data_IF_199019361800
#
_entry.id   IF_199019361800
#
_cell.length_a   1.000
_cell.length_b   1.000
_cell.length_c   1.000
_cell.angle_alpha   90.00
_cell.angle_beta   90.00
_cell.angle_gamma   90.00
#
_symmetry.space_group_name_H-M   'P 1'
#
loop_
_entity.id
_entity.type
_entity.pdbx_description
1 polymer ?
#
# COMPACT_ATOMS: atom_id res chain seq x y z
N UNK A 1 -21.88 4.34 -11.35
CA UNK A 1 -22.13 3.31 -10.46
C UNK A 1 -21.74 2.17 -10.17
N UNK A 2 -22.57 1.57 -10.76
CA UNK A 2 -23.47 -0.01 -11.02
C UNK A 2 -22.63 -0.33 -11.73
N UNK A 3 -21.85 -0.47 -12.79
CA UNK A 3 -20.68 -1.24 -13.31
C UNK A 3 -19.98 -1.32 -12.13
N UNK A 4 -19.05 -0.34 -12.10
CA UNK A 4 -18.03 -0.49 -11.34
C UNK A 4 -18.07 -1.31 -9.98
N UNK A 5 -19.31 -1.10 -9.01
CA UNK A 5 -20.12 -1.88 -7.80
C UNK A 5 -20.61 -3.66 -8.63
N UNK A 6 -20.46 -4.10 -9.74
CA UNK A 6 -20.51 -4.99 -10.62
C UNK A 6 -18.92 -5.85 -10.58
N UNK A 7 -18.08 -4.95 -11.31
CA UNK A 7 -16.99 -5.30 -10.90
C UNK A 7 -15.84 -5.55 -9.80
N UNK A 8 -16.52 -5.07 -8.32
CA UNK A 8 -15.56 -5.16 -7.38
C UNK A 8 -16.38 -6.43 -7.05
N UNK A 9 -17.61 -7.00 -7.50
CA UNK A 9 -18.37 -7.90 -6.35
C UNK A 9 -17.50 -9.68 -7.90
N UNK A 10 -17.50 -9.19 -8.85
CA UNK A 10 -17.11 -9.83 -9.86
C UNK A 10 -15.44 -10.59 -9.35
N UNK A 11 -14.88 -9.26 -8.98
CA UNK A 11 -13.50 -9.34 -8.30
C UNK A 11 -13.18 -10.03 -6.56
N UNK A 12 -14.59 -10.15 -6.30
CA UNK A 12 -14.98 -10.77 -4.73
C UNK A 12 -13.90 -9.74 -3.92
N UNK A 13 -14.05 -8.56 -4.45
CA UNK A 13 -13.37 -7.92 -3.19
C UNK A 13 -13.97 -7.31 -1.78
N UNK A 14 -12.86 -7.47 -1.11
CA UNK A 14 -13.35 -7.84 0.50
C UNK A 14 -13.87 -6.21 1.09
N UNK A 15 -14.82 -5.77 1.89
CA UNK A 15 -15.28 -4.48 2.69
C UNK A 15 -15.32 -4.86 3.84
N UNK A 16 -15.03 -3.67 4.50
CA UNK A 16 -16.30 -3.65 6.13
C UNK A 16 -17.38 -3.12 6.10
N UNK A 17 -18.34 -3.52 7.12
CA UNK A 17 -19.53 -3.53 7.00
C UNK A 17 -20.13 -2.23 8.04
N UNK A 18 -20.98 -1.55 8.42
CA UNK A 18 -21.53 -1.77 9.49
C UNK A 18 -21.40 -2.08 10.66
N UNK A 19 -21.58 -3.42 10.89
CA UNK A 19 -21.42 -4.18 12.07
C UNK A 19 -19.79 -4.53 12.40
N UNK A 20 -19.08 -4.03 11.43
CA UNK A 20 -17.41 -4.31 12.03
C UNK A 20 -17.22 -5.60 11.19
N UNK A 21 -17.60 -6.48 10.73
CA UNK A 21 -17.29 -7.43 9.77
C UNK A 21 -17.05 -7.17 7.96
N UNK A 22 -15.75 -7.50 7.99
CA UNK A 22 -15.20 -7.67 6.08
C UNK A 22 -15.94 -9.10 5.79
N UNK A 23 -17.02 -8.40 4.56
CA UNK A 23 -17.81 -9.44 3.99
C UNK A 23 -16.84 -9.51 2.37
N UNK A 24 -17.41 -10.49 1.69
CA UNK A 24 -17.33 -10.17 0.18
C UNK A 24 -17.98 -9.19 -0.20
N UNK A 25 -17.80 -8.19 -1.04
CA UNK A 25 -18.87 -6.82 -1.28
C UNK A 25 -19.55 -7.38 -2.60
N UNK A 26 -20.91 -7.42 -2.28
CA UNK A 26 -22.45 -7.42 -2.97
C UNK A 26 -22.92 -6.36 -3.54
N UNK A 27 -22.81 -5.97 -4.73
CA UNK A 27 -23.52 -4.98 -5.67
C UNK A 27 -24.85 -4.68 -5.23
N UNK A 28 -25.88 -5.82 -4.61
CA UNK A 28 -27.24 -6.09 -4.36
C UNK A 28 -27.40 -5.74 -2.97
N UNK A 29 -26.46 -5.92 -1.87
CA UNK A 29 -25.89 -5.68 0.05
C UNK A 29 -25.34 -4.48 0.01
N UNK A 30 -25.43 -3.43 -1.15
CA UNK A 30 -24.32 -2.35 -0.68
C UNK A 30 -24.70 -1.26 0.67
N UNK A 31 -25.70 -1.34 0.89
CA UNK A 31 -26.29 -0.65 1.94
C UNK A 31 -25.49 -1.41 2.88
N UNK A 32 -25.26 -2.73 3.45
CA UNK A 32 -24.48 -3.19 4.41
C UNK A 32 -22.97 -2.52 4.62
N UNK A 33 -22.02 -2.10 3.71
CA UNK A 33 -21.16 -1.56 3.59
C UNK A 33 -21.09 -0.03 4.16
N UNK A 34 -19.45 -0.06 4.82
CA UNK A 34 -19.00 1.25 5.16
C UNK A 34 -19.05 2.51 4.13
N UNK A 35 -19.37 3.54 3.67
CA UNK A 35 -18.71 4.87 3.06
C UNK A 35 -17.77 5.69 3.59
N UNK A 36 -17.10 5.73 2.76
CA UNK A 36 -16.48 6.74 3.04
C UNK A 36 -16.86 8.24 3.59
N UNK A 37 -15.65 9.09 4.64
CA UNK A 37 -16.55 10.19 5.00
C UNK A 37 -16.89 11.50 3.90
N UNK A 38 -16.53 11.23 2.53
CA UNK A 38 -17.40 12.20 1.56
C UNK A 38 -18.06 11.50 0.52
N UNK A 39 -19.07 10.55 1.37
CA UNK A 39 -20.32 9.68 1.11
C UNK A 39 -19.78 8.68 -0.08
N UNK A 40 -18.78 8.38 -0.39
CA UNK A 40 -18.02 7.78 -1.58
C UNK A 40 -18.49 6.43 -1.24
N UNK A 41 -18.44 5.25 -2.03
CA UNK A 41 -18.72 3.96 -1.72
C UNK A 41 -17.33 3.02 -1.93
N UNK A 42 -16.74 3.34 -2.72
CA UNK A 42 -15.14 3.16 -3.07
C UNK A 42 -13.97 4.42 -3.11
N UNK A 43 -13.25 3.77 -2.36
CA UNK A 43 -12.15 4.45 -2.32
C UNK A 43 -11.17 4.94 -3.61
N UNK A 44 -10.64 5.77 -3.96
CA UNK A 44 -9.55 5.95 -5.37
C UNK A 44 -9.04 4.82 -5.79
N UNK A 45 -8.27 4.39 -4.81
CA UNK A 45 -7.68 2.98 -4.67
C UNK A 45 -8.62 1.68 -5.25
N UNK A 46 -9.82 1.96 -4.66
CA UNK A 46 -10.93 0.63 -5.05
C UNK A 46 -11.28 0.67 -6.09
N UNK A 47 -11.64 2.35 -6.38
CA UNK A 47 -11.83 2.06 -8.18
C UNK A 47 -11.05 1.83 -9.16
N UNK A 48 -9.97 2.08 -8.87
CA UNK A 48 -8.42 2.30 -9.74
C UNK A 48 -8.19 0.52 -9.97
N UNK A 49 -8.66 -0.27 -9.17
CA UNK A 49 -8.18 -1.57 -8.68
C UNK A 49 -9.70 -1.92 -9.79
N UNK A 50 -11.17 -1.65 -9.36
CA UNK A 50 -12.09 -2.14 -10.54
C UNK A 50 -11.85 -1.62 -12.07
N UNK A 51 -11.00 -0.20 -12.05
CA UNK A 51 -11.16 -0.27 -13.80
C UNK A 51 -9.85 -0.66 -14.37
N UNK A 52 -8.77 -1.31 -13.69
CA UNK A 52 -7.99 -1.88 -14.21
C UNK A 52 -8.45 -3.04 -14.28
N UNK A 53 -9.32 -4.27 -13.26
CA UNK A 53 -9.92 -5.70 -13.37
C UNK A 53 -10.39 -4.82 -14.82
N UNK A 54 -11.63 -4.60 -15.31
CA UNK A 54 -12.37 -4.24 -16.38
C UNK A 54 -11.46 -3.97 -17.48
N UNK A 55 -10.30 -3.09 -17.13
CA UNK A 55 -9.56 -2.74 -19.07
C UNK A 55 -8.90 -4.30 -19.34
N UNK A 56 -8.28 -4.93 -18.42
CA UNK A 56 -7.48 -6.18 -18.51
C UNK A 56 -8.45 -7.55 -18.62
N UNK A 57 -9.54 -7.28 -18.33
CA UNK A 57 -10.56 -8.41 -18.24
C UNK A 57 -11.90 -8.22 -19.86
N UNK A 58 -10.88 -7.17 -20.93
CA UNK A 58 -11.32 -7.53 -22.02
C UNK A 58 -10.42 -8.16 -22.99
N UNK A 59 -11.43 -9.39 -23.09
CA UNK A 59 -10.76 -10.99 -23.57
C UNK A 59 -11.27 -10.67 -25.10
N UNK A 60 -10.67 -11.61 -26.19
CA UNK A 60 -11.29 -12.29 -27.14
C UNK A 60 -12.51 -13.03 -27.14
N UNK A 61 -13.61 -13.27 -27.08
CA UNK A 61 -14.64 -14.23 -26.94
C UNK A 61 -15.03 -14.65 -28.19
N UNK A 62 -14.19 -14.67 -29.23
CA UNK A 62 -14.74 -15.12 -30.82
C UNK A 62 -14.12 -16.13 -30.78
N UNK A 63 -14.29 -17.57 -31.21
CA UNK A 63 -13.77 -18.17 -31.78
C UNK A 63 -12.42 -17.95 -32.80
N UNK A 64 -11.67 -17.27 -33.01
CA UNK A 64 -11.24 -16.55 -34.45
C UNK A 64 -10.70 -15.79 -33.90
N UNK A 65 -8.91 -15.90 -34.57
CA UNK A 65 -7.99 -14.94 -33.92
C UNK A 65 -8.61 -13.95 -35.16
N UNK A 66 -8.15 -12.41 -34.41
CA UNK A 66 -8.57 -11.09 -34.91
C UNK A 66 -7.24 -10.69 -35.24
N UNK A 67 -7.07 -10.24 -36.51
CA UNK A 67 -6.10 -9.41 -36.83
C UNK A 67 -6.46 -8.30 -36.43
N UNK A 68 -5.16 -7.00 -35.89
CA UNK A 68 -5.47 -5.87 -35.30
C UNK A 68 -4.34 -5.39 -36.00
N UNK A 69 -4.51 -4.42 -36.85
CA UNK A 69 -3.51 -3.18 -37.48
C UNK A 69 -3.80 -1.98 -36.82
N UNK A 70 -2.31 -1.56 -36.55
CA UNK A 70 -1.94 -0.26 -35.80
C UNK A 70 -0.59 0.31 -36.36
N UNK A 71 -0.03 0.83 -37.16
CA UNK A 71 1.30 1.89 -37.40
C UNK A 71 1.43 0.60 -38.48
N UNK A 72 1.38 0.39 -39.64
CA UNK A 72 1.67 -0.56 -40.24
C UNK A 72 2.03 -2.20 -39.73
N UNK A 73 2.01 -2.60 -38.71
CA UNK A 73 2.05 -3.52 -37.81
C UNK A 73 0.87 -4.27 -38.15
N UNK A 74 0.62 -6.06 -38.22
CA UNK A 74 -0.53 -6.60 -38.16
C UNK A 74 0.16 -7.72 -36.93
N UNK A 75 -0.83 -7.75 -35.85
CA UNK A 75 -0.75 -8.46 -34.71
C UNK A 75 -2.24 -9.29 -34.51
N UNK A 76 -1.82 -10.58 -34.33
CA UNK A 76 -3.20 -11.44 -34.05
C UNK A 76 -3.23 -11.42 -32.61
N UNK A 77 -4.83 -11.61 -32.41
CA UNK A 77 -5.07 -11.29 -30.97
C UNK A 77 -5.51 -13.07 -31.02
N UNK A 78 -5.44 -13.80 -29.81
CA UNK A 78 -5.64 -14.98 -29.69
C UNK A 78 -7.17 -15.24 -28.80
N UNK A 79 -7.69 -16.14 -28.58
CA UNK A 79 -8.62 -16.42 -28.48
C UNK A 79 -8.34 -16.03 -26.52
N UNK A 80 -9.40 -15.62 -25.90
CA UNK A 80 -9.04 -15.48 -24.48
C UNK A 80 -8.02 -14.66 -23.69
N UNK A 81 -7.28 -14.26 -24.82
CA UNK A 81 -6.35 -13.35 -24.86
C UNK A 81 -6.88 -11.72 -24.17
N UNK A 82 -6.12 -11.09 -23.44
CA UNK A 82 -6.39 -9.98 -22.90
C UNK A 82 -5.98 -9.07 -23.81
N UNK A 83 -7.08 -8.00 -24.66
CA UNK A 83 -6.44 -7.12 -25.79
C UNK A 83 -5.22 -6.31 -24.89
N UNK A 84 -5.77 -5.55 -23.69
CA UNK A 84 -4.81 -4.80 -22.93
C UNK A 84 -3.61 -4.80 -23.00
N UNK A 85 -3.15 -6.50 -22.66
CA UNK A 85 -1.59 -7.08 -22.34
C UNK A 85 -1.07 -7.29 -23.60
N UNK A 86 -2.01 -7.48 -24.83
CA UNK A 86 -1.36 -7.79 -26.23
C UNK A 86 -1.06 -6.73 -26.11
N UNK A 87 -1.46 -5.38 -26.56
CA UNK A 87 -0.99 -4.22 -26.67
C UNK A 87 0.14 -3.76 -26.26
N UNK A 88 0.41 -4.28 -24.96
CA UNK A 88 1.39 -3.66 -23.83
C UNK A 88 2.60 -4.76 -24.76
N UNK A 89 2.61 -5.71 -25.33
CA UNK A 89 3.66 -6.64 -25.56
C UNK A 89 4.16 -6.71 -27.14
N UNK A 90 3.42 -5.56 -27.74
CA UNK A 90 3.56 -5.33 -29.03
C UNK A 90 4.20 -3.86 -28.58
N UNK A 91 4.24 -3.32 -27.80
CA UNK A 91 4.79 -1.84 -27.56
C UNK A 91 3.67 -0.72 -28.17
N UNK A 92 2.81 -0.92 -28.56
CA UNK A 92 1.77 -0.05 -29.18
C UNK A 92 1.25 0.34 -27.42
N UNK A 93 1.10 0.08 -26.58
CA UNK A 93 0.83 0.89 -24.69
C UNK A 93 1.98 0.50 -24.27
N UNK A 94 2.90 1.83 -24.01
CA UNK A 94 3.76 1.86 -23.20
C UNK A 94 3.77 1.64 -21.68
N UNK A 95 2.80 2.44 -20.99
CA UNK A 95 2.35 2.09 -19.70
C UNK A 95 0.95 2.72 -19.88
N UNK A 96 0.58 1.77 -18.50
CA UNK A 96 -0.98 1.77 -17.78
C UNK A 96 -1.09 2.70 -16.37
N UNK A 97 -1.05 4.39 -16.46
CA UNK A 97 -0.56 4.71 -15.17
C UNK A 97 -1.67 5.17 -15.05
N UNK A 98 -2.78 5.17 -12.86
CA UNK A 98 -4.05 6.11 -12.95
C UNK A 98 -3.46 7.83 -12.64
N UNK A 99 -4.77 8.38 -12.78
CA UNK A 99 -4.61 9.61 -12.98
C UNK A 99 -4.83 10.39 -11.39
N UNK A 100 -3.66 11.10 -10.81
CA UNK A 100 -4.24 11.90 -9.57
C UNK A 100 -4.83 13.00 -9.37
N UNK A 101 -5.48 12.05 -7.90
CA UNK A 101 -7.27 13.48 -7.84
C UNK A 101 -6.10 14.39 -6.57
N UNK A 102 -5.87 15.58 -7.20
CA UNK A 102 -4.94 16.38 -7.37
C UNK A 102 -5.35 17.14 -5.69
N UNK A 103 -6.78 17.49 -5.72
CA UNK A 103 -7.23 18.11 -4.46
C UNK A 103 -6.86 16.96 -3.19
N UNK A 104 -7.32 15.84 -3.02
CA UNK A 104 -6.80 14.78 -2.02
C UNK A 104 -5.14 14.42 -1.80
N UNK A 105 -4.58 14.64 -2.78
CA UNK A 105 -3.01 14.98 -3.13
C UNK A 105 -2.69 16.22 -2.42
N UNK A 106 -2.94 17.49 -2.68
CA UNK A 106 -2.95 18.50 -1.73
C UNK A 106 -3.05 18.73 0.02
N UNK A 107 -4.15 18.47 0.14
CA UNK A 107 -4.86 18.26 1.08
C UNK A 107 -3.84 17.13 2.18
N UNK A 108 -3.77 16.00 1.60
CA UNK A 108 -2.58 15.27 2.32
C UNK A 108 -1.33 15.50 2.26
N UNK A 109 -0.66 16.50 1.50
CA UNK A 109 0.43 17.26 1.32
C UNK A 109 0.59 18.23 2.67
N UNK A 110 -0.79 18.89 2.09
CA UNK A 110 -0.84 20.12 3.83
C UNK A 110 -0.88 19.92 4.85
N UNK A 111 -2.15 18.56 5.03
CA UNK A 111 -2.03 18.44 6.71
C UNK A 111 -0.89 17.32 7.28
N UNK A 112 -0.06 16.48 6.41
CA UNK A 112 0.88 15.63 6.71
C UNK A 112 2.14 16.30 6.34
N UNK A 113 2.69 16.22 4.98
CA UNK A 113 3.91 16.64 4.60
C UNK A 113 4.39 17.99 5.06
N UNK A 114 3.19 18.96 4.57
CA UNK A 114 4.30 20.20 5.15
C UNK A 114 4.02 20.90 6.54
N UNK A 115 3.31 19.84 7.81
CA UNK A 115 3.00 20.49 8.77
C UNK A 115 4.19 19.39 9.87
N UNK A 116 5.16 20.34 9.93
CA UNK A 116 6.35 20.28 11.04
C UNK A 116 6.15 19.67 12.09
N UNK A 117 4.79 20.35 13.07
CA UNK A 117 4.80 19.38 14.20
C UNK A 117 4.40 18.10 14.38
N UNK A 118 3.63 17.17 13.22
CA UNK A 118 3.12 16.23 13.05
C UNK A 118 4.12 15.25 12.32
N UNK A 119 5.22 15.77 12.28
CA UNK A 119 6.43 14.71 11.94
C UNK A 119 6.27 13.41 11.60
N UNK A 120 6.73 12.91 12.62
CA UNK A 120 6.66 11.59 13.38
C UNK A 120 4.77 11.02 13.83
N UNK A 121 3.73 11.96 13.94
CA UNK A 121 2.43 10.97 13.51
C UNK A 121 1.64 10.91 11.76
N UNK A 122 2.35 10.34 11.64
CA UNK A 122 1.70 10.12 10.11
C UNK A 122 -0.02 9.60 10.29
N UNK A 123 -0.85 9.87 9.27
CA UNK A 123 -1.78 9.59 8.56
C UNK A 123 -1.76 8.45 8.13
N UNK A 124 -1.67 7.31 8.50
CA UNK A 124 -1.60 5.85 7.98
C UNK A 124 -2.20 5.70 6.74
N UNK A 125 -3.77 5.63 7.60
CA UNK A 125 -4.87 5.40 7.29
C UNK A 125 -5.72 5.89 5.68
N UNK A 126 -5.03 7.40 5.63
CA UNK A 126 -5.43 8.10 4.45
C UNK A 126 -4.59 7.66 3.35
N UNK A 127 -2.84 7.90 3.56
CA UNK A 127 -2.01 7.58 2.96
C UNK A 127 -2.38 5.76 2.14
N UNK A 128 -2.69 5.01 3.08
CA UNK A 128 -3.38 3.82 2.64
C UNK A 128 -4.55 3.67 1.99
N UNK A 129 -5.26 4.71 2.05
CA UNK A 129 -6.69 5.02 1.27
C UNK A 129 -6.21 5.39 -0.30
N UNK A 130 -5.29 6.42 -0.34
CA UNK A 130 -4.58 6.76 -1.75
C UNK A 130 -3.50 6.19 -2.63
N UNK A 131 -2.87 5.62 -1.67
CA UNK A 131 -1.28 5.03 -2.31
C UNK A 131 -1.76 3.46 -2.51
N UNK A 132 -2.15 2.91 -1.42
CA UNK A 132 -2.18 1.54 -1.21
C UNK A 132 -1.04 1.10 0.00
N UNK A 133 -1.20 -0.13 -0.07
CA UNK A 133 -0.55 -0.75 1.07
C UNK A 133 0.61 -0.69 0.98
N UNK A 134 1.52 -0.86 -0.44
CA UNK A 134 3.07 -0.85 -0.14
C UNK A 134 3.54 0.32 0.03
N UNK A 135 2.98 1.34 -0.38
CA UNK A 135 3.49 3.06 0.24
C UNK A 135 3.22 3.31 1.85
N UNK A 136 2.16 2.68 1.94
CA UNK A 136 1.86 2.94 3.96
C UNK A 136 1.53 2.47 4.49
N UNK A 137 2.66 0.85 4.02
CA UNK A 137 3.28 0.26 4.95
C UNK A 137 4.97 0.93 5.35
N UNK A 138 5.41 1.57 3.97
CA UNK A 138 6.60 1.94 4.10
C UNK A 138 6.42 3.28 4.61
N UNK A 139 5.40 4.24 4.46
CA UNK A 139 5.98 5.06 5.14
C UNK A 139 5.57 5.26 7.21
N UNK A 140 4.78 3.94 7.39
CA UNK A 140 5.03 3.50 8.41
C UNK A 140 6.10 3.14 9.26
N UNK A 141 6.32 2.01 8.55
CA UNK A 141 8.02 1.76 8.81
C UNK A 141 9.16 3.02 9.18
N UNK A 142 9.11 4.16 7.91
CA UNK A 142 9.87 5.21 8.30
C UNK A 142 9.49 6.03 9.77
N UNK A 143 8.12 6.73 9.90
CA UNK A 143 7.43 7.19 11.33
C UNK A 143 7.85 6.55 12.27
N UNK A 144 8.08 5.10 12.66
CA UNK A 144 7.86 4.26 13.61
C UNK A 144 9.65 4.51 13.68
N UNK A 145 10.39 4.02 12.42
CA UNK A 145 12.20 3.95 12.47
C UNK A 145 12.92 5.40 13.34
N UNK A 146 12.15 6.44 12.94
CA UNK A 146 12.62 7.68 13.28
C UNK A 146 12.12 7.92 14.64
N UNK A 147 10.88 7.74 14.95
CA UNK A 147 10.53 7.93 16.65
C UNK A 147 11.48 7.12 17.89
N UNK A 148 11.59 5.86 16.71
CA UNK A 148 13.05 5.09 17.93
C UNK A 148 14.47 5.12 17.57
N UNK A 149 14.32 6.47 16.47
CA UNK A 149 16.17 6.67 16.85
C UNK A 149 16.14 7.73 17.58
N UNK A 150 15.44 8.22 18.30
CA UNK A 150 15.51 9.04 19.08
C UNK A 150 16.28 8.83 20.27
N UNK A 151 15.63 7.43 20.66
CA UNK A 151 16.89 6.66 21.82
C UNK A 151 17.96 6.55 21.34
N UNK A 152 18.33 5.94 20.50
CA UNK A 152 20.05 5.90 20.48
C UNK A 152 20.52 7.39 19.79
N UNK A 153 19.88 8.32 19.39
CA UNK A 153 20.15 9.67 19.54
C UNK A 153 20.77 10.38 20.57
N UNK A 154 19.90 10.18 21.31
CA UNK A 154 20.04 10.88 23.08
C UNK A 154 20.90 10.60 23.22
N UNK A 155 20.98 8.64 23.47
CA UNK A 155 22.21 8.33 24.45
C UNK A 155 23.65 8.44 23.83
N UNK A 156 23.44 8.68 22.34
CA UNK A 156 24.88 8.95 21.34
C UNK A 156 25.29 10.23 21.54
N UNK A 157 24.46 11.38 21.74
CA UNK A 157 24.48 12.53 22.36
C UNK A 157 25.45 12.60 23.69
N UNK A 158 24.11 12.07 24.34
CA UNK A 158 25.12 12.02 26.07
C UNK A 158 26.93 11.46 26.24
N UNK A 159 27.04 10.53 25.08
CA UNK A 159 28.02 9.87 25.29
C UNK A 159 29.07 10.97 24.32
N UNK A 160 28.54 11.61 23.75
CA UNK A 160 29.94 12.88 23.11
C UNK A 160 29.67 13.55 23.49
N UNK A 161 28.86 14.28 24.59
CA UNK A 161 28.99 15.64 25.22
C UNK A 161 28.89 16.05 26.74
N UNK A 162 29.22 14.89 27.19
CA UNK A 162 29.45 14.39 28.99
C UNK A 162 30.98 13.74 29.10
N UNK A 163 31.65 14.54 30.06
CA UNK A 163 33.25 13.45 29.82
C UNK A 163 32.44 12.66 31.34
N UNK A 164 33.16 11.30 30.58
CA UNK A 164 32.68 10.53 31.75
C UNK A 164 34.07 9.69 32.64
N UNK A 165 35.12 10.63 32.00
CA UNK A 165 36.70 10.87 32.80
C UNK A 165 37.16 9.31 32.67
N UNK A 166 37.15 8.91 34.02
CA UNK A 166 37.54 7.67 34.65
C UNK A 166 36.74 6.29 33.39
N UNK A 167 35.39 6.70 33.71
CA UNK A 167 34.32 5.56 33.37
C UNK A 167 34.31 5.26 32.39
N UNK A 168 34.62 6.16 31.25
CA UNK A 168 34.65 5.77 29.49
C UNK A 168 34.83 4.41 29.10
N UNK A 169 36.06 3.84 29.63
CA UNK A 169 35.76 2.38 29.01
C UNK A 169 35.24 1.40 29.44
N UNK A 170 33.88 1.47 30.28
CA UNK A 170 33.00 1.19 30.12
C UNK A 170 31.87 1.25 29.60
N UNK A 171 31.71 2.98 29.45
CA UNK A 171 30.64 3.68 28.85
C UNK A 171 30.91 3.17 27.26
N UNK A 172 31.58 3.09 26.81
CA UNK A 172 31.80 2.83 25.01
C UNK A 172 31.15 1.37 24.74
N UNK A 173 31.88 0.08 25.66
CA UNK A 173 31.34 -0.84 25.44
C UNK A 173 29.79 -1.34 25.75
N UNK A 174 29.23 -0.23 26.63
CA UNK A 174 27.59 -0.61 27.21
C UNK A 174 26.58 0.20 25.82
N UNK A 175 27.65 1.18 25.37
CA UNK A 175 26.72 2.19 24.17
C UNK A 175 26.25 0.52 23.14
N UNK A 176 27.47 -0.05 22.85
CA UNK A 176 27.49 -0.79 21.54
C UNK A 176 26.38 -1.76 22.07
N UNK A 177 26.43 -2.58 23.19
CA UNK A 177 25.80 -3.53 23.62
C UNK A 177 24.12 -2.76 23.77
N UNK A 178 23.98 -1.31 24.38
CA UNK A 178 22.80 -1.27 23.72
C UNK A 178 21.51 -0.99 22.51
N UNK A 179 23.04 -0.16 21.69
CA UNK A 179 22.67 0.23 20.02
C UNK A 179 22.07 -1.57 19.78
N UNK A 180 22.72 -2.35 19.98
CA UNK A 180 22.75 -3.65 19.54
C UNK A 180 21.32 -4.42 19.75
N UNK A 181 21.28 -3.99 21.15
CA UNK A 181 19.52 -4.81 21.82
C UNK A 181 18.36 -3.54 21.10
N UNK A 182 18.91 -2.09 20.70
CA UNK A 182 17.68 -1.51 19.93
C UNK A 182 17.39 -1.77 19.03
N UNK A 183 18.27 -2.16 18.27
CA UNK A 183 18.00 -2.49 16.61
C UNK A 183 17.36 -4.02 16.89
N UNK A 184 17.64 -5.18 17.74
CA UNK A 184 16.71 -6.11 18.02
C UNK A 184 15.99 -5.67 17.88
N UNK A 185 15.43 -4.74 19.18
CA UNK A 185 13.85 -4.88 19.91
C UNK A 185 13.33 -3.93 18.86
N UNK A 186 13.53 -2.97 17.84
CA UNK A 186 13.49 -2.46 16.80
C UNK A 186 12.29 -3.21 15.66
N UNK A 187 13.58 -3.94 15.45
CA UNK A 187 12.88 -5.21 14.02
C UNK A 187 11.54 -6.25 14.63
N UNK A 188 11.96 -6.50 15.90
CA UNK A 188 11.02 -7.42 16.80
C UNK A 188 9.72 -6.24 16.37
N UNK A 189 9.46 -5.14 17.03
CA UNK A 189 8.87 -4.49 17.09
C UNK A 189 7.90 -4.13 15.90
N UNK A 190 8.82 -4.03 14.87
CA UNK A 190 8.54 -3.70 13.44
C UNK A 190 7.66 -4.68 13.03
N UNK A 191 8.26 -6.09 12.95
CA UNK A 191 7.69 -7.45 12.40
C UNK A 191 6.04 -7.76 13.17
N UNK A 192 6.09 -7.07 14.35
CA UNK A 192 4.51 -7.26 15.22
C UNK A 192 3.79 -6.35 14.61
N UNK A 193 4.24 -4.97 14.22
CA UNK A 193 3.53 -3.72 13.78
C UNK A 193 3.15 -3.66 12.44
N UNK A 194 3.98 -4.74 11.56
CA UNK A 194 3.41 -5.10 10.04
C UNK A 194 2.60 -6.03 9.75
N UNK A 195 2.93 -7.60 10.86
CA UNK A 195 1.74 -7.82 10.30
C UNK A 195 0.57 -7.66 10.84
N UNK A 196 0.58 -6.75 11.81
CA UNK A 196 -0.93 -6.14 12.38
C UNK A 196 -1.41 -5.69 11.23
N UNK A 197 -0.64 -4.29 10.56
CA UNK A 197 -1.05 -3.30 9.28
C UNK A 197 -1.08 -4.49 8.09
N UNK A 198 -0.72 -5.53 7.44
CA UNK A 198 -1.40 -6.60 6.85
C UNK A 198 -1.98 -7.26 7.25
N UNK A 199 -2.65 -7.78 8.64
CA UNK A 199 -4.12 -8.56 9.05
C UNK A 199 -5.47 -7.14 8.54
N UNK A 200 -4.96 -5.98 8.89
CA UNK A 200 -6.08 -5.03 9.18
C UNK A 200 -6.20 -4.29 7.31
N UNK A 201 -5.36 -4.38 6.39
CA UNK A 201 -5.16 -4.00 5.13
C UNK A 201 -5.21 -5.52 4.47
N UNK A 202 -5.21 -6.62 4.37
CA UNK A 202 -5.21 -7.50 3.46
C UNK A 202 -5.47 -9.32 4.42
N UNK A 203 -6.82 -9.03 4.68
CA UNK A 203 -7.17 -10.41 5.86
C UNK A 203 -7.28 -11.50 5.15
N UNK A 204 -6.51 -11.65 4.12
CA UNK A 204 -6.92 -13.42 3.22
C UNK A 204 -5.43 -14.27 3.77
N UNK A 205 -5.87 -15.23 4.79
CA UNK A 205 -4.74 -15.90 4.87
C UNK A 205 -3.56 -16.22 3.72
N UNK A 206 -4.21 -16.24 2.84
CA UNK A 206 -2.65 -17.09 1.85
C UNK A 206 -2.00 -15.86 2.03
N UNK A 207 -2.06 -14.61 1.62
CA UNK A 207 -1.28 -13.04 1.22
C UNK A 207 0.21 -12.53 2.31
N UNK A 208 -0.28 -13.14 3.47
CA UNK A 208 0.19 -12.51 4.39
C UNK A 208 1.82 -13.39 4.48
N UNK A 209 1.84 -14.34 3.94
CA UNK A 209 2.75 -15.96 3.50
C UNK A 209 3.58 -15.23 2.84
N UNK A 210 2.88 -14.19 1.66
CA UNK A 210 3.47 -14.24 0.12
C UNK A 210 4.60 -12.85 0.24
N UNK A 211 3.96 -12.09 1.13
CA UNK A 211 4.59 -11.02 1.06
C UNK A 211 5.77 -11.23 2.47
N UNK A 212 5.60 -12.26 3.59
CA UNK A 212 6.54 -12.43 3.91
C UNK A 212 8.00 -13.00 3.89
N UNK A 213 7.94 -14.04 2.72
CA UNK A 213 8.48 -14.59 1.68
C UNK A 213 9.02 -13.74 0.77
N UNK A 214 8.73 -12.77 0.80
CA UNK A 214 9.48 -11.70 -0.65
C UNK A 214 10.54 -10.56 0.19
N UNK A 215 9.92 -10.88 1.43
CA UNK A 215 10.87 -9.55 2.94
C UNK A 215 11.89 -10.29 3.54
N UNK A 216 11.69 -11.53 3.56
CA UNK A 216 13.04 -12.37 4.04
C UNK A 216 13.97 -12.59 2.93
#
# INVERSE_FOLDING_TARGET
MGILGRAASEMQMKKLTYIGMELQFEWEQVAAFVRQPDGSLFSWRERFTCFRYLIYGIVNKTNSEISLKFDDKEFYWKQNESLLRRLEDEGVVKLVFPLHEEVKRKQLLRNWALNWHDFTWQPIDEVYSYFGTKIATYFAFLGMYTRWLFFPAVSGLATQLIDFGSFQWLVLPAFFIFVISWAVFFLQFWKRKNSALLARYHPIPGYAVVIQALVD
#
